data_IF_546544262123
#
_entry.id   IF_546544262123
#
_cell.length_a   1.000
_cell.length_b   1.000
_cell.length_c   1.000
_cell.angle_alpha   90.00
_cell.angle_beta   90.00
_cell.angle_gamma   90.00
#
_symmetry.space_group_name_H-M   'P 1'
#
loop_
_entity.id
_entity.type
_entity.pdbx_description
1 polymer ?
#
# COMPACT_ATOMS: atom_id res chain seq x y z
N UNK A 1 -51.77 -4.07 15.69
CA UNK A 1 -50.35 -4.01 14.12
C UNK A 1 -49.27 -5.35 14.45
N UNK A 2 -49.55 -6.34 13.67
CA UNK A 2 -48.82 -7.02 13.58
C UNK A 2 -47.63 -7.10 12.85
N UNK A 3 -46.65 -6.54 13.57
CA UNK A 3 -45.29 -6.65 12.44
C UNK A 3 -45.35 -8.59 11.79
N UNK A 4 -45.36 -8.36 11.17
CA UNK A 4 -45.30 -9.97 10.28
C UNK A 4 -43.76 -10.39 10.35
N UNK A 5 -43.16 -11.34 10.84
CA UNK A 5 -41.76 -12.09 10.97
C UNK A 5 -41.45 -12.16 10.20
N UNK A 6 -41.63 -11.78 8.93
CA UNK A 6 -41.13 -11.79 7.86
C UNK A 6 -40.62 -9.96 8.00
N UNK A 7 -40.69 -9.35 8.34
CA UNK A 7 -40.36 -8.16 8.55
C UNK A 7 -39.35 -7.66 9.41
N UNK A 8 -39.55 -8.70 10.82
CA UNK A 8 -38.50 -8.72 11.75
C UNK A 8 -37.42 -9.25 11.13
N UNK A 9 -37.37 -10.14 10.38
CA UNK A 9 -35.92 -11.13 9.78
C UNK A 9 -35.47 -9.95 8.88
N UNK A 10 -36.34 -9.11 7.77
CA UNK A 10 -35.75 -8.50 6.68
C UNK A 10 -34.94 -7.00 7.68
N UNK A 11 -35.47 -6.41 9.01
CA UNK A 11 -34.83 -6.00 9.55
C UNK A 11 -33.02 -6.40 10.25
N UNK A 12 -33.59 -7.56 10.72
CA UNK A 12 -32.68 -7.96 10.89
C UNK A 12 -30.66 -8.15 9.97
N UNK A 13 -31.61 -8.57 9.04
CA UNK A 13 -30.77 -8.94 7.65
C UNK A 13 -30.16 -7.55 7.50
N UNK A 14 -30.76 -6.27 7.86
CA UNK A 14 -30.45 -5.22 7.12
C UNK A 14 -29.77 -4.38 8.34
N UNK A 15 -29.55 -4.86 9.61
CA UNK A 15 -28.96 -4.45 10.57
C UNK A 15 -27.66 -4.92 10.82
N UNK A 16 -27.20 -6.05 10.23
CA UNK A 16 -25.90 -7.24 10.21
C UNK A 16 -25.41 -6.58 8.26
N UNK A 17 -25.93 -5.14 7.94
CA UNK A 17 -25.25 -4.47 7.00
C UNK A 17 -23.80 -4.13 7.25
N UNK A 18 -22.53 -5.05 6.89
CA UNK A 18 -21.10 -4.78 6.63
C UNK A 18 -20.52 -3.27 7.22
N UNK A 19 -20.11 -3.52 8.16
CA UNK A 19 -18.83 -2.36 8.53
C UNK A 19 -17.76 -2.70 8.35
N UNK A 20 -17.55 -2.49 6.51
CA UNK A 20 -16.42 -2.74 5.79
C UNK A 20 -15.67 -1.62 5.73
N UNK A 21 -15.21 -1.32 6.89
CA UNK A 21 -13.72 -0.19 6.60
C UNK A 21 -12.73 -0.51 5.85
N UNK A 22 -12.57 -0.09 4.83
CA UNK A 22 -12.07 0.04 3.52
C UNK A 22 -10.95 1.01 3.33
N UNK A 23 -9.52 0.83 3.72
CA UNK A 23 -9.00 2.05 3.97
C UNK A 23 -8.00 1.84 2.39
N UNK A 24 -7.84 2.72 1.88
CA UNK A 24 -7.77 2.70 0.44
C UNK A 24 -6.24 4.18 0.79
N UNK A 25 -5.46 3.51 0.58
CA UNK A 25 -4.19 3.87 -0.04
C UNK A 25 -3.63 4.93 -1.55
N UNK A 26 -3.52 5.77 -1.78
CA UNK A 26 -3.27 6.54 -3.05
C UNK A 26 -1.65 6.80 -3.03
N UNK A 27 -0.74 6.30 -3.61
CA UNK A 27 0.64 6.54 -4.18
C UNK A 27 0.70 7.48 -5.57
N UNK A 28 0.87 8.73 -5.72
CA UNK A 28 0.59 9.50 -6.76
C UNK A 28 2.74 9.71 -6.58
N UNK A 29 3.09 9.91 -7.75
CA UNK A 29 4.71 10.09 -8.21
C UNK A 29 4.39 11.75 -8.83
N UNK A 30 4.55 12.46 -7.83
CA UNK A 30 4.93 13.70 -8.70
C UNK A 30 6.10 14.36 -9.10
N UNK A 31 6.82 13.98 -8.68
CA UNK A 31 8.68 14.15 -9.29
C UNK A 31 8.29 13.56 -11.27
N UNK A 32 9.31 14.24 -11.48
CA UNK A 32 9.61 14.60 -13.40
C UNK A 32 10.85 13.26 -13.32
N UNK A 33 10.69 12.28 -12.55
CA UNK A 33 11.81 11.21 -12.50
C UNK A 33 10.69 10.00 -12.14
N UNK A 34 11.17 8.77 -12.91
CA UNK A 34 10.57 7.29 -12.16
C UNK A 34 10.99 6.89 -10.77
N UNK A 35 10.12 6.52 -10.28
CA UNK A 35 10.26 5.79 -8.83
C UNK A 35 9.96 4.72 -8.95
N UNK A 36 10.51 4.24 -7.67
CA UNK A 36 10.35 2.51 -7.56
C UNK A 36 9.66 2.42 -6.04
N UNK A 37 8.44 2.93 -5.62
CA UNK A 37 7.69 2.42 -4.30
C UNK A 37 8.03 1.05 -3.54
N UNK A 38 8.50 0.92 -2.59
CA UNK A 38 8.55 0.01 -1.97
C UNK A 38 7.79 -0.38 -0.90
N UNK A 39 6.73 -1.51 -0.65
CA UNK A 39 5.75 -1.89 0.10
C UNK A 39 6.73 -3.18 0.92
N UNK A 40 5.86 -3.14 2.47
CA UNK A 40 6.02 -3.97 3.75
C UNK A 40 4.32 -4.34 4.24
N UNK A 41 4.11 -5.02 4.33
CA UNK A 41 3.32 -5.38 5.75
C UNK A 41 4.24 -5.31 6.38
N UNK A 42 3.61 -4.95 7.95
CA UNK A 42 4.38 -5.16 9.61
C UNK A 42 3.54 -6.17 10.41
N UNK A 43 2.49 -6.63 10.14
CA UNK A 43 1.86 -7.52 10.92
C UNK A 43 1.61 -8.71 10.00
N UNK A 44 2.34 -9.14 9.14
CA UNK A 44 2.12 -10.37 8.10
C UNK A 44 0.68 -10.47 7.53
N UNK A 45 -0.08 -9.31 7.13
CA UNK A 45 -1.28 -9.21 6.53
C UNK A 45 -0.78 -9.15 4.62
N UNK A 46 -1.71 -8.64 4.18
CA UNK A 46 -1.32 -8.74 2.50
C UNK A 46 -0.23 -8.19 2.34
N UNK A 47 0.37 -7.80 1.58
CA UNK A 47 1.60 -7.10 1.17
C UNK A 47 0.78 -6.01 0.02
N UNK A 48 0.64 -5.16 -0.15
CA UNK A 48 -0.07 -4.13 -1.26
C UNK A 48 1.00 -3.79 -2.23
N UNK A 49 0.60 -4.32 -3.63
CA UNK A 49 1.47 -3.96 -4.73
C UNK A 49 2.72 -4.89 -4.54
N UNK A 50 2.44 -6.03 -3.77
CA UNK A 50 3.41 -7.02 -4.34
C UNK A 50 5.09 -7.16 -3.71
N UNK A 51 5.47 -6.18 -2.69
CA UNK A 51 6.27 -5.27 -2.22
C UNK A 51 7.06 -4.75 -3.18
N UNK A 52 6.97 -4.28 -4.16
CA UNK A 52 7.01 -2.89 -4.58
C UNK A 52 7.24 -3.37 -6.53
N UNK A 53 6.88 -1.48 -7.08
CA UNK A 53 6.55 -1.92 -8.28
C UNK A 53 7.29 -0.50 -9.05
N UNK A 54 7.26 -0.32 -10.38
CA UNK A 54 7.66 1.09 -10.65
C UNK A 54 6.25 2.07 -11.13
N UNK A 55 6.67 3.42 -10.62
CA UNK A 55 5.94 4.41 -11.06
C UNK A 55 6.18 5.44 -11.77
N UNK A 56 6.01 5.80 -12.89
CA UNK A 56 6.67 6.94 -13.92
C UNK A 56 5.91 8.49 -13.35
N UNK A 57 6.87 8.85 -13.95
CA UNK A 57 6.46 10.51 -13.47
C UNK A 57 5.12 10.49 -14.00
N UNK A 58 4.24 11.53 -12.90
CA UNK A 58 3.06 11.99 -13.39
C UNK A 58 1.75 10.79 -13.04
N UNK A 59 2.06 9.42 -12.35
CA UNK A 59 1.16 8.31 -12.23
C UNK A 59 1.23 7.90 -10.93
N UNK A 60 -0.46 7.63 -10.97
CA UNK A 60 -0.64 7.36 -10.04
C UNK A 60 -1.22 6.02 -9.38
N UNK A 61 -1.28 5.09 -8.53
CA UNK A 61 -1.93 3.99 -8.23
C UNK A 61 -2.39 4.15 -6.68
N UNK A 62 -3.66 3.45 -6.76
CA UNK A 62 -4.34 3.07 -5.56
C UNK A 62 -4.19 1.53 -4.76
N UNK A 63 -4.24 1.11 -4.04
CA UNK A 63 -4.40 -0.03 -3.15
C UNK A 63 -5.11 -0.07 -2.21
N UNK A 64 -6.20 -0.99 -1.96
CA UNK A 64 -6.79 -1.33 -1.01
C UNK A 64 -6.68 -1.87 0.15
N UNK A 65 -6.58 -1.68 1.25
CA UNK A 65 -5.41 -2.09 2.43
C UNK A 65 -6.82 -3.12 2.84
N UNK A 66 -6.37 -4.47 3.70
CA UNK A 66 -7.51 -5.62 4.28
C UNK A 66 -7.99 -4.59 5.79
N UNK A 67 -8.77 -5.25 6.68
CA UNK A 67 -8.79 -4.34 7.59
C UNK A 67 -7.87 -4.76 8.47
N UNK A 68 -7.29 -3.69 8.95
CA UNK A 68 -6.28 -3.71 10.68
C UNK A 68 -4.77 -3.88 9.89
N UNK A 69 -4.76 -3.69 8.43
CA UNK A 69 -3.15 -3.49 8.06
C UNK A 69 -2.28 -2.62 8.20
N UNK A 70 -1.45 -3.05 8.64
CA UNK A 70 0.02 -2.19 9.36
C UNK A 70 1.39 -2.50 8.59
N UNK A 71 1.51 -1.10 8.17
CA UNK A 71 3.00 -1.46 7.10
C UNK A 71 3.34 -0.19 6.83
N UNK A 72 4.78 -0.42 5.74
CA UNK A 72 5.19 0.62 5.59
C UNK A 72 5.36 0.77 3.95
N UNK A 73 5.60 2.38 3.32
CA UNK A 73 5.50 2.71 2.00
C UNK A 73 6.41 3.57 2.30
N UNK A 74 7.84 3.09 1.31
CA UNK A 74 9.33 4.26 1.07
C UNK A 74 9.44 4.33 -0.64
N UNK A 75 10.04 5.51 -0.76
CA UNK A 75 10.09 5.62 -2.33
C UNK A 75 11.89 5.25 -2.84
N UNK A 76 12.03 4.44 -3.78
CA UNK A 76 13.31 4.10 -4.25
C UNK A 76 13.43 5.08 -5.21
N UNK A 77 15.27 5.21 -5.46
CA UNK A 77 15.68 6.12 -7.05
C UNK A 77 16.54 5.71 -7.79
N UNK A 78 17.20 5.76 -8.43
CA UNK A 78 18.22 5.48 -9.62
C UNK A 78 18.21 4.09 -9.29
N UNK A 79 16.94 3.20 -9.94
CA UNK A 79 16.73 1.88 -9.68
C UNK A 79 17.09 1.28 -11.14
N UNK A 80 17.89 0.05 -11.00
CA UNK A 80 18.12 -0.48 -12.27
C UNK A 80 17.97 -1.88 -12.12
N UNK A 81 16.51 -2.68 -13.03
CA UNK A 81 16.16 -3.84 -12.57
C UNK A 81 16.28 -4.85 -14.04
N UNK A 82 16.81 -5.81 -14.06
CA UNK A 82 16.97 -7.16 -14.72
C UNK A 82 15.07 -8.02 -15.36
N UNK A 83 15.14 -8.37 -16.19
CA UNK A 83 14.00 -9.31 -16.64
C UNK A 83 13.40 -10.10 -15.30
N UNK A 84 14.67 -10.57 -14.76
CA UNK A 84 14.32 -11.41 -13.32
C UNK A 84 13.95 -10.52 -11.99
N UNK A 85 13.88 -9.04 -12.12
CA UNK A 85 13.76 -8.16 -11.05
C UNK A 85 14.63 -7.88 -10.34
N UNK A 86 15.59 -8.92 -10.33
CA UNK A 86 17.06 -8.77 -9.60
C UNK A 86 17.89 -7.54 -10.09
N UNK A 87 18.26 -6.64 -8.89
CA UNK A 87 18.88 -5.02 -9.19
C UNK A 87 19.39 -4.46 -8.45
N UNK A 88 19.15 -2.83 -8.74
CA UNK A 88 19.64 -2.05 -7.14
C UNK A 88 19.29 -0.67 -7.33
N UNK A 89 18.92 -0.29 -5.99
CA UNK A 89 18.47 1.21 -5.91
C UNK A 89 20.00 2.12 -5.60
N UNK A 90 19.83 3.58 -6.06
CA UNK A 90 20.75 3.98 -5.48
C UNK A 90 19.83 5.02 -4.00
N UNK A 91 18.99 5.04 -3.87
CA UNK A 91 18.07 4.84 -2.15
C UNK A 91 16.86 4.40 -2.47
N UNK A 92 16.66 4.27 -0.86
CA UNK A 92 15.95 3.19 -0.83
C UNK A 92 16.13 1.46 -0.86
N UNK A 93 16.67 1.31 -0.85
CA UNK A 93 17.15 -0.49 -1.61
C UNK A 93 16.65 -1.06 -0.50
N UNK A 94 16.31 -2.24 -1.01
CA UNK A 94 15.46 -3.25 0.07
C UNK A 94 15.92 -4.55 -0.22
N UNK A 95 17.70 -4.80 -0.57
CA UNK A 95 18.16 -6.15 -0.48
C UNK A 95 18.57 -6.62 -2.49
N UNK A 96 18.43 -5.40 -3.19
CA UNK A 96 18.62 -5.62 -4.29
C UNK A 96 17.48 -6.12 -5.11
N UNK A 97 16.03 -6.28 -5.16
CA UNK A 97 15.34 -6.73 -5.29
C UNK A 97 14.06 -5.59 -5.62
N UNK A 98 13.29 -6.06 -6.76
CA UNK A 98 12.02 -5.59 -7.47
C UNK A 98 10.91 -5.59 -6.32
N UNK A 99 10.98 -6.77 -5.51
CA UNK A 99 9.59 -7.19 -4.65
C UNK A 99 10.39 -6.63 -3.40
N UNK A 100 9.79 -5.94 -2.49
CA UNK A 100 10.74 -5.77 -1.71
C UNK A 100 10.42 -6.92 -0.30
N UNK A 101 11.41 -7.78 0.70
CA UNK A 101 11.15 -8.89 1.62
C UNK A 101 11.05 -8.31 2.75
N UNK A 102 10.66 -8.54 3.93
CA UNK A 102 11.15 -8.09 5.15
C UNK A 102 12.73 -8.76 5.64
N UNK A 103 13.08 -9.66 4.67
CA UNK A 103 14.80 -9.88 5.17
C UNK A 103 15.51 -8.96 4.37
N UNK A 104 14.82 -8.32 3.73
CA UNK A 104 15.65 -7.06 2.22
C UNK A 104 15.90 -5.92 2.94
N UNK A 105 15.22 -5.91 3.68
CA UNK A 105 15.50 -4.76 5.02
C UNK A 105 15.99 -4.19 6.33
N UNK A 106 15.99 -5.61 6.43
CA UNK A 106 17.12 -5.78 7.97
C UNK A 106 18.14 -5.98 7.36
N UNK A 107 18.53 -5.48 5.94
CA UNK A 107 20.10 -5.28 5.67
C UNK A 107 20.33 -3.94 5.27
N UNK A 108 19.37 -2.95 5.00
CA UNK A 108 19.34 -1.57 4.86
C UNK A 108 19.61 -0.89 5.49
N UNK A 109 20.45 0.00 5.72
CA UNK A 109 20.20 0.74 7.24
C UNK A 109 19.56 1.88 7.43
N UNK A 110 18.88 1.75 8.63
CA UNK A 110 17.70 2.02 9.03
C UNK A 110 17.01 3.65 7.89
N UNK A 111 16.32 3.88 7.98
CA UNK A 111 15.74 4.95 6.97
C UNK A 111 13.82 4.85 7.32
N UNK A 112 13.73 5.59 8.32
CA UNK A 112 12.41 6.05 9.42
C UNK A 112 12.89 7.71 8.68
N UNK A 113 13.51 7.81 7.91
CA UNK A 113 13.14 9.10 7.22
C UNK A 113 13.22 8.86 5.33
N UNK A 114 12.55 10.19 4.93
CA UNK A 114 12.18 9.72 3.30
C UNK A 114 11.43 9.18 2.30
N UNK A 115 10.66 9.21 3.04
CA UNK A 115 9.08 10.07 2.09
C UNK A 115 10.16 11.54 1.76
N UNK A 116 10.48 11.39 0.85
CA UNK A 116 11.28 13.01 0.37
C UNK A 116 9.69 13.70 0.40
N UNK A 117 9.94 15.06 0.51
CA UNK A 117 8.58 15.63 0.77
C UNK A 117 7.59 16.08 -0.13
N UNK A 118 8.98 15.55 -1.72
CA UNK A 118 7.90 15.30 -2.94
C UNK A 118 7.01 14.34 -3.18
N UNK A 119 6.90 13.50 -2.13
CA UNK A 119 5.96 12.09 -1.99
C UNK A 119 4.85 12.29 -1.45
N UNK A 120 3.88 13.60 -2.40
CA UNK A 120 2.50 13.53 -1.86
C UNK A 120 1.99 12.35 -2.16
N UNK A 121 2.13 11.45 -0.97
CA UNK A 121 1.08 10.51 -1.14
C UNK A 121 -0.08 10.99 -0.34
N UNK A 122 -0.94 11.49 -0.93
CA UNK A 122 -2.42 11.51 -0.49
C UNK A 122 -2.55 10.42 -0.26
N UNK A 123 -1.99 9.68 0.77
CA UNK A 123 -2.87 8.76 2.00
C UNK A 123 -4.47 9.51 2.50
N UNK A 124 -5.22 9.20 1.52
CA UNK A 124 -6.60 9.62 1.60
C UNK A 124 -7.36 8.68 1.70
N UNK A 125 -7.31 7.72 3.46
CA UNK A 125 -8.05 6.93 4.09
C UNK A 125 -9.38 7.17 3.60
N UNK A 126 -9.94 6.92 2.60
CA UNK A 126 -11.37 7.13 2.48
C UNK A 126 -11.71 5.89 3.05
N UNK A 127 -12.32 6.26 3.87
CA UNK A 127 -13.43 5.14 4.56
C UNK A 127 -15.03 5.51 4.01
N UNK A 128 -14.86 4.50 3.33
CA UNK A 128 -16.41 3.31 2.79
C UNK A 128 -17.17 3.53 4.02
N UNK A 129 -18.24 4.71 3.91
CA UNK A 129 -19.62 4.32 4.85
C UNK A 129 -20.13 3.65 4.35
#
# INVERSE_FOLDING_TARGET
>A
MAISSWCYLLLLVFSLGNLANATVFTLQNLCSYTIWPGTLSGNGAATLGDGGFVLPPGSSIQFQAPPNWSGRFWARTGCAFDDSGAGKCATGDCGGTLKCTEVGLRRSPSLSSLLPRTLLTRISTTLAW
#
